data_IF_540171434616
#
_entry.id   IF_540171434616
#
_cell.length_a   1.000
_cell.length_b   1.000
_cell.length_c   1.000
_cell.angle_alpha   90.00
_cell.angle_beta   90.00
_cell.angle_gamma   90.00
#
_symmetry.space_group_name_H-M   'P 1'
#
loop_
_entity.id
_entity.type
_entity.pdbx_description
1 polymer ?
#
# COMPACT_ATOMS: atom_id res chain seq x y z
N UNK A 1 -5.76 -28.59 18.90
CA UNK A 1 -4.50 -28.31 18.38
C UNK A 1 -4.82 -27.39 16.99
N UNK A 2 -4.95 -26.40 16.39
CA UNK A 2 -5.39 -25.69 15.62
C UNK A 2 -4.48 -26.04 14.58
N UNK A 3 -4.60 -26.37 13.46
CA UNK A 3 -3.38 -27.33 12.44
C UNK A 3 -2.63 -25.15 12.06
N UNK A 4 -1.55 -25.47 12.08
CA UNK A 4 -0.44 -24.72 11.53
C UNK A 4 -0.27 -25.06 10.12
N UNK A 5 -0.21 -23.59 9.37
CA UNK A 5 0.20 -23.35 8.19
C UNK A 5 1.84 -22.59 7.97
N UNK A 6 2.40 -22.61 6.92
CA UNK A 6 3.82 -21.93 6.70
C UNK A 6 3.75 -21.39 5.28
N UNK A 7 3.95 -20.72 5.21
CA UNK A 7 3.62 -19.53 4.10
C UNK A 7 5.17 -18.80 3.83
N UNK A 8 5.47 -18.60 2.64
CA UNK A 8 7.24 -18.06 2.80
C UNK A 8 7.46 -16.56 1.81
N UNK A 9 7.93 -15.88 2.75
CA UNK A 9 8.18 -14.15 2.03
C UNK A 9 9.55 -14.36 1.71
N UNK A 10 9.75 -14.14 0.21
CA UNK A 10 11.19 -13.88 -0.22
C UNK A 10 11.82 -12.45 -1.13
N UNK A 11 12.42 -12.34 -0.58
CA UNK A 11 13.12 -10.70 -0.41
C UNK A 11 14.40 -10.93 -1.44
N UNK A 12 14.80 -10.08 -2.20
CA UNK A 12 16.11 -9.43 -2.64
C UNK A 12 17.30 -10.12 -1.53
N UNK A 13 18.49 -10.51 -1.70
CA UNK A 13 19.10 -11.15 -0.99
C UNK A 13 19.60 -9.85 0.02
N UNK A 14 19.93 -8.92 -0.22
CA UNK A 14 20.44 -7.68 0.27
C UNK A 14 19.74 -6.95 1.10
N UNK A 15 18.49 -7.63 1.01
CA UNK A 15 17.20 -6.79 2.02
C UNK A 15 17.72 -6.85 3.43
N UNK A 16 17.95 -5.56 4.42
CA UNK A 16 17.97 -5.98 5.45
C UNK A 16 16.89 -6.45 6.78
N UNK A 17 17.29 -7.04 7.36
CA UNK A 17 16.08 -7.47 8.23
C UNK A 17 15.77 -6.48 9.38
N UNK A 18 16.41 -5.18 9.24
CA UNK A 18 15.78 -4.16 9.98
C UNK A 18 14.86 -3.46 9.01
N UNK A 19 15.33 -3.59 7.63
CA UNK A 19 14.50 -2.70 7.25
C UNK A 19 12.68 -3.65 6.71
N UNK A 20 12.81 -5.10 6.77
CA UNK A 20 11.83 -5.46 7.29
C UNK A 20 10.74 -5.34 8.52
N UNK A 21 11.72 -5.28 9.29
CA UNK A 21 10.83 -4.84 10.96
C UNK A 21 10.25 -3.33 10.96
N UNK A 22 11.02 -2.63 10.02
CA UNK A 22 10.76 -1.19 10.34
C UNK A 22 9.44 -1.10 9.52
N UNK A 23 9.18 -1.48 8.25
CA UNK A 23 8.31 -1.61 7.35
C UNK A 23 6.70 -1.84 8.22
N UNK A 24 6.99 -3.54 8.45
CA UNK A 24 6.05 -3.92 9.69
C UNK A 24 5.59 -3.20 10.49
N UNK A 25 6.29 -2.33 11.20
CA UNK A 25 6.20 -1.36 12.53
C UNK A 25 5.03 -0.33 11.98
N UNK A 26 5.23 -0.01 10.81
CA UNK A 26 4.22 1.51 9.79
C UNK A 26 2.66 0.75 10.50
N UNK A 27 2.35 -0.69 10.56
CA UNK A 27 0.98 -1.31 10.19
C UNK A 27 1.00 -2.60 11.33
N UNK A 28 1.80 -2.47 12.18
CA UNK A 28 1.51 -3.18 13.44
C UNK A 28 2.54 -2.63 14.34
N UNK A 29 2.15 -2.04 14.92
CA UNK A 29 3.45 -1.08 15.80
C UNK A 29 3.69 -1.65 16.73
N UNK A 30 2.99 -3.41 17.41
CA UNK A 30 3.59 -4.31 18.54
C UNK A 30 3.93 -4.83 18.04
N UNK A 31 4.71 -5.12 16.71
CA UNK A 31 5.56 -5.63 16.30
C UNK A 31 7.17 -5.84 17.00
N UNK A 32 7.56 -6.98 16.89
CA UNK A 32 8.80 -6.73 17.55
C UNK A 32 9.75 -8.15 17.08
N UNK A 33 11.04 -7.71 17.37
CA UNK A 33 12.11 -9.04 17.29
C UNK A 33 12.31 -9.97 18.66
N UNK A 34 12.18 -11.33 18.78
CA UNK A 34 12.81 -11.86 19.26
C UNK A 34 14.09 -12.42 19.34
N UNK A 35 14.49 -12.61 20.34
CA UNK A 35 16.28 -12.94 20.92
C UNK A 35 16.95 -14.71 19.53
N UNK A 36 15.32 -15.20 19.05
CA UNK A 36 15.95 -15.77 17.74
C UNK A 36 16.05 -15.37 16.21
N UNK A 37 15.46 -13.97 16.58
CA UNK A 37 15.47 -13.48 15.38
C UNK A 37 14.36 -13.17 14.51
N UNK A 38 13.22 -13.91 14.77
CA UNK A 38 11.75 -14.03 14.46
C UNK A 38 11.47 -12.94 15.10
N UNK A 39 10.29 -12.61 14.19
CA UNK A 39 9.31 -10.93 14.36
C UNK A 39 7.88 -11.87 15.15
N UNK A 40 7.86 -11.21 15.69
CA UNK A 40 7.11 -11.92 16.27
C UNK A 40 5.21 -10.41 15.88
N UNK A 41 4.39 -10.82 15.01
CA UNK A 41 3.32 -10.12 14.49
C UNK A 41 2.30 -9.97 15.32
N UNK A 42 2.20 -10.67 16.38
CA UNK A 42 0.49 -10.74 17.25
C UNK A 42 0.11 -11.91 16.91
N UNK A 43 -1.48 -11.89 16.94
CA UNK A 43 -2.07 -13.33 16.26
C UNK A 43 -1.27 -14.53 16.27
N UNK A 44 -0.45 -14.81 17.01
CA UNK A 44 0.32 -16.11 16.52
C UNK A 44 1.08 -15.97 15.75
N UNK A 45 0.76 -15.36 14.70
CA UNK A 45 1.44 -15.05 13.61
C UNK A 45 3.49 -14.47 13.90
N UNK A 46 4.10 -15.31 13.09
CA UNK A 46 5.27 -15.13 13.31
C UNK A 46 6.59 -15.50 12.12
N UNK A 47 7.01 -14.38 11.41
CA UNK A 47 7.80 -14.25 10.54
C UNK A 47 9.34 -14.41 11.01
N UNK A 48 9.70 -16.20 10.72
CA UNK A 48 11.06 -16.78 10.91
C UNK A 48 11.64 -16.42 9.60
N UNK A 49 13.10 -15.53 9.65
CA UNK A 49 14.21 -15.66 9.38
C UNK A 49 14.90 -17.13 8.83
N UNK A 50 15.31 -17.49 7.35
CA UNK A 50 16.15 -18.25 6.73
C UNK A 50 17.26 -18.20 7.27
N UNK A 51 17.81 -18.86 8.18
CA UNK A 51 18.96 -18.15 8.76
C UNK A 51 20.55 -19.09 7.68
N UNK A 52 19.80 -20.01 7.31
CA UNK A 52 21.23 -20.35 6.30
C UNK A 52 21.83 -19.69 5.65
N UNK A 53 23.08 -20.40 5.37
CA UNK A 53 23.77 -18.82 3.58
C UNK A 53 22.91 -18.71 2.50
N UNK A 54 22.30 -19.87 2.44
CA UNK A 54 20.77 -19.54 1.00
C UNK A 54 19.95 -18.88 1.30
N UNK A 55 20.00 -18.53 2.46
CA UNK A 55 18.52 -18.02 3.05
C UNK A 55 18.10 -16.72 2.83
N UNK A 56 19.65 -15.83 3.08
CA UNK A 56 19.17 -14.39 2.65
C UNK A 56 18.04 -13.75 2.22
N UNK A 57 17.49 -12.73 2.42
CA UNK A 57 16.17 -12.11 2.22
C UNK A 57 14.87 -13.50 2.45
N UNK A 58 14.42 -14.67 3.06
CA UNK A 58 14.00 -15.32 2.91
C UNK A 58 12.95 -15.71 4.95
N UNK A 59 11.82 -15.30 4.49
CA UNK A 59 11.61 -15.10 5.66
C UNK A 59 10.17 -16.17 6.13
N UNK A 60 9.87 -17.17 7.11
CA UNK A 60 8.63 -18.21 6.92
C UNK A 60 7.60 -17.79 7.77
N UNK A 61 5.85 -17.40 7.00
CA UNK A 61 5.50 -17.00 7.99
C UNK A 61 4.67 -18.02 8.51
N UNK A 62 4.57 -18.42 10.01
CA UNK A 62 4.02 -19.39 10.64
C UNK A 62 3.09 -19.22 11.67
N UNK A 63 1.51 -19.23 11.17
CA UNK A 63 0.37 -18.90 11.86
C UNK A 63 -0.36 -20.27 12.08
N UNK A 64 -1.67 -19.88 12.78
CA UNK A 64 -2.78 -20.73 12.90
C UNK A 64 -3.40 -20.81 11.54
N UNK A 65 -3.64 -22.07 10.85
CA UNK A 65 -4.57 -21.83 9.67
C UNK A 65 -6.19 -21.50 9.82
N UNK A 66 -6.34 -20.79 9.02
CA UNK A 66 -7.60 -20.24 9.64
C UNK A 66 -8.56 -20.28 7.77
N UNK A 67 -9.34 -20.95 7.41
CA UNK A 67 -9.85 -20.91 6.07
C UNK A 67 -11.19 -20.67 6.18
N UNK A 68 -11.77 -19.81 4.96
CA UNK A 68 -13.48 -19.75 4.84
C UNK A 68 -13.43 -20.73 3.35
N UNK A 69 -14.71 -20.49 3.36
CA UNK A 69 -15.10 -21.21 1.32
C UNK A 69 -14.39 -20.25 0.43
N UNK A 70 -14.09 -21.49 -0.76
CA UNK A 70 -13.47 -21.32 -1.40
C UNK A 70 -13.67 -20.05 -2.42
N UNK A 71 -13.47 -19.18 -3.03
CA UNK A 71 -13.32 -17.92 -3.80
C UNK A 71 -14.55 -18.43 -5.13
N UNK A 72 -15.55 -17.39 -4.86
CA UNK A 72 -16.56 -17.67 -6.09
C UNK A 72 -16.01 -17.77 -7.64
N UNK A 73 -16.41 -18.87 -8.36
CA UNK A 73 -15.64 -19.09 -9.83
C UNK A 73 -15.47 -17.82 -10.49
N UNK A 74 -14.63 -17.64 -11.23
CA UNK A 74 -14.53 -16.19 -12.55
C UNK A 74 -14.32 -14.96 -11.43
N UNK A 75 -14.25 -14.49 -10.68
CA UNK A 75 -14.01 -13.48 -9.76
C UNK A 75 -12.35 -12.89 -10.17
N UNK A 76 -12.17 -11.59 -10.09
CA UNK A 76 -10.66 -11.13 -10.29
C UNK A 76 -10.59 -10.85 -8.84
N UNK A 77 -9.05 -11.01 -8.51
CA UNK A 77 -9.09 -10.92 -7.30
C UNK A 77 -7.34 -10.56 -7.47
N UNK A 78 -7.00 -9.09 -6.92
CA UNK A 78 -5.90 -8.62 -7.05
C UNK A 78 -4.78 -9.26 -6.19
N UNK A 79 -5.01 -10.24 -5.07
CA UNK A 79 -3.72 -10.79 -4.64
C UNK A 79 -3.66 -12.05 -4.71
N UNK A 80 -4.59 -12.45 -5.80
CA UNK A 80 -4.45 -13.94 -6.54
C UNK A 80 -4.91 -15.13 -5.86
N UNK A 81 -5.24 -14.68 -4.42
CA UNK A 81 -5.51 -15.84 -3.36
C UNK A 81 -6.79 -16.93 -3.87
N UNK A 82 -7.70 -16.32 -4.70
CA UNK A 82 -8.55 -17.45 -5.36
C UNK A 82 -7.99 -18.44 -6.53
N UNK A 83 -6.58 -17.92 -6.66
CA UNK A 83 -6.00 -19.00 -7.40
C UNK A 83 -4.89 -20.08 -6.40
N UNK A 84 -4.31 -19.31 -5.50
CA UNK A 84 -3.36 -19.98 -4.70
C UNK A 84 -4.00 -20.71 -3.41
N UNK A 85 -5.60 -20.84 -3.22
CA UNK A 85 -6.03 -21.20 -2.27
C UNK A 85 -7.26 -22.23 -2.78
N UNK A 86 -7.35 -22.74 -3.75
CA UNK A 86 -8.67 -23.27 -4.51
C UNK A 86 -9.64 -23.96 -3.63
N UNK A 87 -9.18 -24.60 -2.20
CA UNK A 87 -9.62 -25.59 -1.07
C UNK A 87 -9.95 -24.36 -0.13
N UNK A 88 -10.08 -23.17 -0.21
CA UNK A 88 -10.92 -21.95 0.54
C UNK A 88 -9.90 -21.47 1.21
N UNK A 89 -10.62 -19.96 1.23
CA UNK A 89 -9.98 -18.76 1.01
C UNK A 89 -8.90 -18.44 2.60
N UNK A 90 -7.30 -17.46 2.77
CA UNK A 90 -6.90 -17.18 4.09
C UNK A 90 -8.48 -16.95 5.01
N UNK A 91 -8.69 -16.63 5.95
CA UNK A 91 -9.35 -15.44 7.03
C UNK A 91 -8.77 -14.92 8.39
N UNK A 92 -9.22 -14.38 9.06
CA UNK A 92 -8.36 -13.93 10.28
C UNK A 92 -7.23 -13.55 10.06
N UNK A 93 -6.76 -13.83 11.04
CA UNK A 93 -4.93 -14.11 11.24
C UNK A 93 -3.87 -14.34 10.57
N UNK A 94 -4.36 -15.75 9.67
CA UNK A 94 -3.90 -16.07 8.09
C UNK A 94 -3.61 -15.14 7.53
N UNK A 95 -5.41 -14.59 7.07
CA UNK A 95 -5.24 -13.77 5.97
C UNK A 95 -4.33 -12.26 6.34
N UNK A 96 -4.74 -11.73 7.55
CA UNK A 96 -3.85 -10.28 7.77
C UNK A 96 -2.23 -10.78 7.67
N UNK A 97 -1.92 -11.53 8.33
CA UNK A 97 -0.66 -11.93 7.76
C UNK A 97 -0.15 -12.41 6.44
N UNK A 98 -0.86 -12.62 5.63
CA UNK A 98 -0.62 -13.05 4.02
C UNK A 98 -0.62 -11.54 3.24
N UNK A 99 -1.22 -10.74 3.88
CA UNK A 99 -1.69 -9.61 3.10
C UNK A 99 -0.83 -8.25 3.39
N UNK A 100 -0.08 -8.66 5.05
CA UNK A 100 1.30 -8.03 4.88
C UNK A 100 2.19 -8.61 4.40
N UNK A 101 2.50 -9.59 3.83
CA UNK A 101 3.48 -10.25 3.25
C UNK A 101 3.27 -9.86 1.76
N UNK A 102 2.62 -9.67 1.41
CA UNK A 102 1.79 -9.50 -0.05
C UNK A 102 2.64 -7.58 -0.28
N UNK A 103 2.11 -7.02 1.10
CA UNK A 103 2.15 -5.75 0.70
C UNK A 103 3.82 -5.49 0.54
N UNK A 104 4.53 -6.12 2.07
CA UNK A 104 6.38 -6.09 1.62
C UNK A 104 6.70 -6.76 0.79
N UNK A 105 6.15 -7.83 -0.05
CA UNK A 105 6.57 -8.45 -1.14
C UNK A 105 6.24 -7.25 -2.49
N UNK A 106 5.19 -6.38 -2.36
CA UNK A 106 4.98 -5.60 -3.35
C UNK A 106 6.17 -4.45 -2.97
N UNK A 107 6.46 -3.85 -1.83
CA UNK A 107 7.61 -2.87 -1.65
C UNK A 107 8.76 -3.15 -1.63
N UNK A 108 8.93 -4.53 -1.36
CA UNK A 108 10.61 -4.58 -1.18
C UNK A 108 10.69 -5.75 -2.45
N UNK A 109 10.12 -5.46 -3.80
CA UNK A 109 10.55 -6.38 -4.81
C UNK A 109 10.79 -7.21 -4.46
N UNK A 110 10.15 -8.49 -3.75
CA UNK A 110 9.61 -9.61 -3.74
C UNK A 110 8.48 -10.30 -4.02
N UNK A 111 8.56 -11.85 -3.67
CA UNK A 111 7.41 -12.73 -3.58
C UNK A 111 6.66 -13.50 -2.77
N UNK A 112 5.81 -13.96 -2.53
CA UNK A 112 4.74 -14.75 -1.47
C UNK A 112 5.10 -15.93 -2.24
N UNK A 113 5.25 -17.31 -1.33
CA UNK A 113 5.15 -18.35 -1.70
C UNK A 113 4.25 -18.90 -0.69
N UNK A 114 3.09 -19.50 -1.34
CA UNK A 114 2.01 -20.19 -0.13
C UNK A 114 2.33 -21.18 0.36
N UNK A 115 1.67 -21.91 1.21
CA UNK A 115 1.44 -23.59 2.34
C UNK A 115 1.96 -24.57 1.12
N UNK A 116 0.87 -23.85 0.03
CA UNK A 116 0.47 -24.70 -1.27
C UNK A 116 1.44 -24.98 -2.34
N UNK A 117 2.25 -24.23 -2.01
CA UNK A 117 3.43 -24.27 -3.18
C UNK A 117 2.95 -22.92 -4.20
N UNK A 118 2.78 -22.09 -4.24
CA UNK A 118 1.95 -21.07 -5.29
C UNK A 118 2.81 -20.13 -5.19
N UNK A 119 2.89 -19.15 -6.25
CA UNK A 119 4.05 -17.61 -5.97
C UNK A 119 3.04 -16.72 -6.43
N UNK A 120 3.17 -15.37 -5.38
CA UNK A 120 2.22 -14.45 -5.79
C UNK A 120 3.44 -13.88 -5.66
N UNK A 121 3.41 -13.16 -7.32
CA UNK A 121 4.28 -11.71 -7.56
C UNK A 121 3.93 -10.64 -7.62
N UNK A 122 3.19 -9.55 -6.58
CA UNK A 122 2.80 -8.55 -6.77
C UNK A 122 3.47 -7.44 -7.52
N UNK A 123 3.06 -6.74 -8.47
CA UNK A 123 3.21 -5.66 -9.31
C UNK A 123 3.64 -4.50 -8.47
N UNK A 124 5.22 -4.18 -8.40
CA UNK A 124 5.43 -3.23 -7.41
C UNK A 124 4.52 -1.72 -7.81
N UNK A 125 3.48 -1.61 -8.64
CA UNK A 125 2.93 -0.38 -8.94
C UNK A 125 1.60 -0.10 -9.33
N UNK A 126 1.10 -1.55 -8.92
CA UNK A 126 -0.29 -1.86 -8.45
C UNK A 126 -0.84 -1.02 -7.85
N UNK A 127 -0.35 -0.93 -6.49
CA UNK A 127 -0.95 0.20 -5.21
C UNK A 127 -0.23 1.56 -5.65
N UNK A 128 -0.96 2.36 -5.94
CA UNK A 128 -0.13 3.82 -7.04
C UNK A 128 -0.44 4.96 -5.61
N UNK A 129 -1.49 4.81 -5.13
CA UNK A 129 -2.39 6.09 -4.33
C UNK A 129 -1.10 6.19 -3.33
N UNK A 130 -1.05 7.71 -3.08
CA UNK A 130 -0.65 8.12 -1.96
C UNK A 130 -0.90 9.05 -1.25
N UNK A 131 -1.29 9.49 0.02
CA UNK A 131 -1.65 10.38 1.13
C UNK A 131 -0.51 11.24 1.19
N UNK A 132 -0.20 12.63 1.18
CA UNK A 132 0.53 13.71 2.17
C UNK A 132 -0.35 13.70 3.24
N UNK A 133 0.38 13.31 4.60
CA UNK A 133 -0.29 13.49 5.47
C UNK A 133 0.49 14.91 6.62
N UNK A 134 0.11 16.02 6.42
CA UNK A 134 0.52 17.29 7.00
C UNK A 134 -0.26 17.82 8.00
N UNK A 135 0.66 18.84 8.66
CA UNK A 135 -0.45 19.80 9.50
C UNK A 135 -0.69 21.20 9.30
N UNK A 136 -0.27 21.14 7.86
CA UNK A 136 -0.60 22.29 7.25
C UNK A 136 -1.71 22.17 5.96
N UNK A 137 -3.12 22.72 6.11
CA UNK A 137 -3.32 23.12 5.33
C UNK A 137 -3.72 24.23 3.67
N UNK A 138 -3.85 24.02 2.71
CA UNK A 138 -3.42 24.58 1.60
C UNK A 138 -5.09 24.77 1.45
N UNK A 139 -5.03 26.43 1.06
CA UNK A 139 -6.63 27.13 0.50
C UNK A 139 -6.45 26.06 -0.80
N UNK A 140 -8.19 26.16 -1.15
CA UNK A 140 -8.34 25.21 -2.82
C UNK A 140 -7.62 26.14 -3.80
N UNK A 141 -7.49 27.51 -3.68
CA UNK A 141 -6.63 28.05 -5.05
C UNK A 141 -5.35 28.22 -4.63
N UNK A 142 -4.57 28.38 -3.50
CA UNK A 142 -3.53 28.24 -3.26
C UNK A 142 -3.23 26.56 -3.91
N UNK A 143 -3.75 25.69 -3.34
CA UNK A 143 -3.32 24.41 -3.95
C UNK A 143 -3.52 23.73 -5.82
N UNK A 144 -4.19 24.94 -6.03
CA UNK A 144 -4.34 24.65 -7.57
C UNK A 144 -2.98 25.64 -8.44
N UNK A 145 -3.02 26.68 -8.05
CA UNK A 145 -1.90 27.97 -8.20
C UNK A 145 -0.12 27.21 -7.71
N UNK A 146 -0.44 26.28 -6.99
CA UNK A 146 0.84 25.40 -6.72
C UNK A 146 0.95 24.03 -7.69
N UNK A 147 0.11 23.73 -7.74
CA UNK A 147 0.19 22.41 -8.84
C UNK A 147 0.41 22.74 -10.28
N UNK A 148 -0.40 23.84 -10.78
CA UNK A 148 -0.51 24.41 -12.10
C UNK A 148 0.51 24.23 -13.15
N UNK A 149 1.79 24.73 -12.41
CA UNK A 149 2.97 24.12 -13.37
C UNK A 149 3.12 23.29 -13.84
N UNK A 150 3.00 21.87 -12.86
CA UNK A 150 3.63 20.89 -13.25
C UNK A 150 1.91 20.07 -13.96
N UNK A 151 0.97 20.45 -13.77
CA UNK A 151 -0.78 19.69 -14.14
C UNK A 151 -1.61 21.47 -14.77
N UNK A 152 -1.17 21.61 -15.64
CA UNK A 152 -1.96 22.73 -16.19
C UNK A 152 -3.26 22.46 -16.65
N UNK A 153 -3.89 21.20 -16.72
CA UNK A 153 -5.05 20.56 -16.98
C UNK A 153 -6.09 20.55 -15.50
N UNK A 154 -5.43 20.93 -14.59
CA UNK A 154 -5.87 20.21 -13.27
C UNK A 154 -6.97 21.64 -12.91
N UNK A 155 -8.03 20.94 -12.58
CA UNK A 155 -9.40 21.34 -12.25
C UNK A 155 -10.26 21.23 -10.75
N UNK A 156 -10.16 22.67 -10.43
CA UNK A 156 -10.95 22.76 -8.73
C UNK A 156 -11.87 21.65 -8.83
N UNK A 157 -12.51 21.18 -7.60
CA UNK A 157 -13.83 20.62 -8.09
C UNK A 157 -14.81 21.61 -7.61
N UNK A 158 -16.08 21.61 -7.91
CA UNK A 158 -17.25 22.55 -7.82
C UNK A 158 -18.04 21.89 -6.79
N UNK A 159 -17.85 22.24 -5.36
CA UNK A 159 -18.19 21.73 -3.99
C UNK A 159 -20.34 22.25 -4.74
N UNK A 160 -21.39 21.12 -4.62
CA UNK A 160 -22.55 21.45 -4.88
C UNK A 160 -23.12 22.27 -3.69
N UNK A 161 -23.77 23.34 -4.19
CA UNK A 161 -24.86 24.32 -3.16
C UNK A 161 -25.62 23.82 -2.04
N UNK A 162 -25.11 23.99 -0.98
CA UNK A 162 -25.86 23.41 0.39
C UNK A 162 -25.05 22.13 0.86
N UNK A 163 -23.67 21.82 -0.21
CA UNK A 163 -23.05 20.28 1.06
C UNK A 163 -22.14 20.97 2.03
N UNK A 164 -22.38 20.21 3.04
CA UNK A 164 -21.29 20.71 4.20
C UNK A 164 -19.87 19.83 3.94
N UNK A 165 -19.25 20.69 2.69
CA UNK A 165 -17.60 20.11 2.61
C UNK A 165 -16.78 19.98 3.38
N UNK A 166 -16.52 19.08 4.38
CA UNK A 166 -14.92 19.23 4.96
C UNK A 166 -13.55 19.24 4.36
N UNK A 167 -13.98 19.24 2.90
CA UNK A 167 -12.75 19.45 2.19
C UNK A 167 -12.83 19.51 0.78
N UNK A 168 -12.12 19.48 -0.31
CA UNK A 168 -12.15 19.98 -1.42
C UNK A 168 -11.43 18.97 -2.13
N UNK A 169 -11.81 18.93 -3.34
CA UNK A 169 -10.75 17.52 -4.63
C UNK A 169 -10.16 18.67 -5.70
N UNK A 170 -9.59 18.38 -6.47
CA UNK A 170 -8.83 18.83 -7.74
C UNK A 170 -9.12 17.27 -8.61
N UNK A 171 -9.72 17.35 -9.88
CA UNK A 171 -9.59 16.35 -11.30
C UNK A 171 -8.23 16.84 -11.85
N UNK A 172 -7.28 15.68 -11.98
CA UNK A 172 -6.11 16.22 -12.76
C UNK A 172 -6.40 14.78 -14.52
N UNK A 173 -6.35 15.36 -15.32
CA UNK A 173 -6.47 14.07 -16.62
C UNK A 173 -5.57 13.89 -16.69
N UNK A 174 -5.50 12.08 -16.85
CA UNK A 174 -4.12 11.38 -16.98
C UNK A 174 -4.17 11.36 -18.76
N UNK A 175 -5.57 10.89 -18.97
CA UNK A 175 -5.59 10.99 -20.60
C UNK A 175 -6.44 8.95 -21.06
N UNK A 176 -6.67 9.35 -21.93
CA UNK A 176 -7.59 7.64 -22.05
C UNK A 176 -9.10 7.81 -21.48
N UNK A 177 -9.38 8.74 -21.15
CA UNK A 177 -10.69 8.46 -19.45
C UNK A 177 -10.24 8.11 -18.24
N UNK A 178 -8.98 8.38 -18.11
CA UNK A 178 -7.91 8.03 -16.60
C UNK A 178 -7.85 9.70 -15.90
N UNK A 179 -7.78 9.70 -14.78
CA UNK A 179 -7.97 10.85 -13.78
C UNK A 179 -7.42 10.44 -12.94
N UNK A 180 -6.23 11.22 -12.26
CA UNK A 180 -5.90 11.76 -10.74
C UNK A 180 -6.75 12.79 -9.93
N UNK A 181 -7.40 12.07 -9.01
CA UNK A 181 -7.87 12.96 -8.04
C UNK A 181 -7.02 13.34 -7.07
N UNK A 182 -7.34 14.46 -6.56
CA UNK A 182 -6.36 14.82 -5.55
C UNK A 182 -7.20 15.74 -4.54
N UNK A 183 -7.43 14.67 -3.48
CA UNK A 183 -8.60 14.79 -2.55
C UNK A 183 -8.16 15.45 -0.89
N UNK A 184 -8.49 16.86 -0.79
CA UNK A 184 -7.73 17.62 0.77
C UNK A 184 -8.87 17.10 1.47
N UNK A 185 -8.74 16.60 2.86
CA UNK A 185 -9.68 16.68 4.21
C UNK A 185 -8.94 16.03 5.08
N UNK A 186 -9.79 15.59 5.96
CA UNK A 186 -9.56 14.98 7.52
C UNK A 186 -9.61 13.66 7.48
N UNK A 187 -8.92 12.75 7.48
CA UNK A 187 -9.70 11.10 7.77
C UNK A 187 -8.48 10.47 9.21
N UNK A 188 -8.68 9.49 9.38
CA UNK A 188 -8.42 8.93 10.49
C UNK A 188 -6.90 8.55 10.27
N UNK A 189 -6.03 8.97 11.48
CA UNK A 189 -4.40 8.79 11.28
C UNK A 189 -4.04 7.61 11.25
N UNK A 190 -3.09 7.67 10.24
CA UNK A 190 -2.71 6.30 9.75
C UNK A 190 -1.25 5.80 11.26
N UNK A 191 -1.81 4.37 11.39
CA UNK A 191 -0.89 3.68 12.44
C UNK A 191 0.33 3.93 11.81
N UNK A 192 1.41 4.41 11.27
CA UNK A 192 2.70 4.61 10.85
C UNK A 192 3.12 6.11 11.97
N UNK A 193 1.79 7.04 11.86
CA UNK A 193 2.10 8.77 12.00
C UNK A 193 1.07 8.35 13.61
N UNK A 194 0.96 7.81 14.16
CA UNK A 194 0.10 8.00 15.30
C UNK A 194 0.62 8.10 16.53
N UNK A 195 2.24 8.63 16.52
CA UNK A 195 2.82 8.66 17.53
C UNK A 195 3.51 10.33 17.37
N UNK A 196 3.07 11.14 16.39
CA UNK A 196 3.25 12.49 16.11
C UNK A 196 1.73 13.63 16.68
N UNK A 197 2.43 14.56 17.88
CA UNK A 197 1.95 15.47 18.38
C UNK A 197 0.65 16.44 17.61
N UNK A 198 0.73 16.34 16.21
CA UNK A 198 -0.11 16.89 15.81
C UNK A 198 -1.04 15.88 14.63
N UNK A 199 -1.11 14.95 14.81
CA UNK A 199 -1.76 13.88 14.03
C UNK A 199 -3.38 14.48 14.10
N UNK A 200 -3.66 14.51 15.35
CA UNK A 200 -5.08 14.60 15.48
C UNK A 200 -6.22 16.01 14.70
N UNK A 201 -4.49 16.82 14.23
CA UNK A 201 -5.65 18.03 13.63
C UNK A 201 -5.16 17.73 12.00
N UNK A 202 -4.52 17.21 11.71
CA UNK A 202 -3.48 17.15 10.38
C UNK A 202 -4.65 17.04 8.89
N UNK A 203 -4.15 17.37 8.14
CA UNK A 203 -4.69 17.16 6.94
C UNK A 203 -4.45 16.16 6.10
N UNK A 204 -5.33 15.10 4.81
CA UNK A 204 -4.59 14.70 4.37
C UNK A 204 -4.77 14.83 2.78
N UNK A 205 -3.64 14.87 1.83
CA UNK A 205 -3.51 15.17 0.76
C UNK A 205 -3.68 13.90 -0.05
N UNK A 206 -4.70 12.97 -0.17
CA UNK A 206 -4.92 11.67 -1.10
C UNK A 206 -5.05 11.78 -2.79
N UNK A 207 -4.04 11.33 -3.03
CA UNK A 207 -3.70 11.64 -4.22
C UNK A 207 -3.80 10.08 -5.39
N UNK A 208 -4.92 10.10 -5.89
CA UNK A 208 -5.85 8.59 -6.20
C UNK A 208 -6.25 8.79 -7.45
N UNK A 209 -5.33 7.52 -8.19
CA UNK A 209 -5.72 7.19 -9.75
C UNK A 209 -7.18 6.62 -9.80
N UNK A 210 -7.55 7.20 -11.13
CA UNK A 210 -8.95 6.37 -10.71
C UNK A 210 -8.69 6.11 -12.47
N UNK A 211 -8.18 4.82 -12.86
CA UNK A 211 -8.40 3.92 -14.23
C UNK A 211 -9.79 4.12 -14.68
N UNK A 212 -10.12 4.24 -16.41
CA UNK A 212 -11.23 4.30 -17.07
C UNK A 212 -11.85 3.13 -17.33
N UNK A 213 -10.72 2.10 -16.38
CA UNK A 213 -11.93 0.54 -16.32
C UNK A 213 -11.67 0.46 -14.71
N UNK A 214 -13.01 0.74 -13.57
CA UNK A 214 -12.66 0.35 -12.46
C UNK A 214 -12.44 -1.11 -11.81
N UNK A 215 -12.33 -1.50 -12.82
CA UNK A 215 -12.11 -3.49 -12.48
C UNK A 215 -10.83 -3.71 -12.83
N UNK A 216 -9.72 -2.70 -13.44
CA UNK A 216 -8.15 -2.95 -13.55
C UNK A 216 -7.90 -2.91 -12.10
N UNK A 217 -8.49 -2.14 -11.12
CA UNK A 217 -7.39 -2.34 -9.91
C UNK A 217 -7.77 -3.74 -8.98
N UNK A 218 -8.47 -4.46 -9.54
CA UNK A 218 -8.80 -6.15 -9.26
C UNK A 218 -7.57 -6.93 -9.96
N UNK A 219 -6.92 -6.33 -11.07
CA UNK A 219 -6.43 -7.32 -12.15
C UNK A 219 -5.09 -7.73 -11.36
N UNK A 220 -5.04 -8.79 -11.04
CA UNK A 220 -3.68 -9.40 -10.38
C UNK A 220 -2.71 -9.49 -10.99
N UNK A 221 -3.16 -9.77 -12.17
CA UNK A 221 -1.03 -9.88 -13.38
C UNK A 221 -1.86 -9.02 -14.52
N UNK A 222 -1.12 -7.63 -14.32
CA UNK A 222 -0.97 -7.05 -15.50
C UNK A 222 -0.44 -7.09 -17.00
N UNK A 223 -1.39 -6.81 -18.41
CA UNK A 223 -0.22 -6.78 -18.79
C UNK A 223 0.72 -5.64 -19.25
N UNK A 224 1.25 -5.80 -20.43
CA UNK A 224 2.80 -5.01 -20.36
C UNK A 224 1.96 -3.45 -20.67
N UNK A 225 1.11 -3.51 -21.35
CA UNK A 225 0.39 -2.31 -21.61
C UNK A 225 0.00 -1.40 -20.55
N UNK A 226 -0.80 -2.34 -19.48
CA UNK A 226 -1.31 -1.64 -18.14
C UNK A 226 -0.32 -1.82 -17.11
N UNK A 227 0.69 -2.41 -17.14
CA UNK A 227 1.56 -2.13 -16.16
C UNK A 227 3.00 -1.16 -16.51
N UNK A 228 2.75 -0.31 -18.03
CA UNK A 228 3.26 0.46 -18.56
C UNK A 228 2.33 1.67 -17.75
N UNK A 229 0.99 1.96 -17.93
CA UNK A 229 0.10 3.11 -17.32
C UNK A 229 0.46 2.80 -15.62
N UNK A 230 0.24 2.32 -15.30
CA UNK A 230 0.84 2.20 -13.69
C UNK A 230 1.83 3.03 -13.32
N UNK A 231 2.80 2.73 -13.42
CA UNK A 231 4.01 2.86 -13.50
C UNK A 231 4.34 4.74 -13.97
N UNK A 232 3.73 5.22 -14.95
CA UNK A 232 3.97 6.50 -15.36
C UNK A 232 2.59 7.28 -14.45
N UNK A 233 1.08 6.31 -13.99
CA UNK A 233 0.64 7.11 -13.12
C UNK A 233 0.88 7.01 -11.82
N UNK A 234 1.56 6.29 -11.17
CA UNK A 234 2.43 6.07 -9.92
C UNK A 234 3.62 7.46 -10.00
N UNK A 235 4.50 7.36 -10.95
CA UNK A 235 5.28 8.77 -10.76
C UNK A 235 5.07 9.86 -10.99
N UNK A 236 3.90 10.12 -11.59
CA UNK A 236 3.06 11.36 -11.85
C UNK A 236 2.41 11.82 -10.67
N UNK A 237 1.76 10.70 -9.67
CA UNK A 237 1.67 10.89 -8.28
C UNK A 237 2.63 11.11 -7.30
N UNK A 238 3.72 10.91 -7.51
CA UNK A 238 4.82 10.42 -6.87
C UNK A 238 5.42 12.32 -6.58
N UNK A 239 5.78 12.72 -8.15
CA UNK A 239 6.18 13.95 -8.27
C UNK A 239 4.82 15.07 -7.47
N UNK A 240 3.54 14.86 -7.78
CA UNK A 240 3.00 15.39 -6.81
C UNK A 240 2.77 15.65 -4.94
N UNK A 241 3.24 14.40 -4.85
CA UNK A 241 3.76 14.10 -3.41
C UNK A 241 4.42 14.82 -2.67
N UNK A 242 6.11 15.15 -3.76
CA UNK A 242 7.10 15.27 -3.90
C UNK A 242 6.94 16.54 -3.24
N UNK A 243 6.06 17.37 -4.29
CA UNK A 243 5.71 18.74 -4.55
C UNK A 243 4.88 19.16 -2.82
N UNK A 244 4.04 18.78 -2.47
CA UNK A 244 3.38 18.86 -1.50
C UNK A 244 4.01 18.90 -0.66
N UNK A 245 4.48 17.39 0.04
CA UNK A 245 5.96 17.51 0.81
C UNK A 245 6.85 18.75 0.92
N UNK A 246 7.28 19.43 -0.18
CA UNK A 246 8.03 20.43 0.09
C UNK A 246 7.45 21.50 0.18
N UNK A 247 6.10 21.65 0.03
CA UNK A 247 5.45 23.03 -0.05
C UNK A 247 4.69 22.87 1.08
N UNK A 248 4.16 22.07 2.06
CA UNK A 248 3.14 21.77 3.24
C UNK A 248 4.00 20.76 4.66
N UNK A 249 5.26 20.48 4.04
CA UNK A 249 5.63 19.24 4.78
C UNK A 249 5.46 18.18 5.20
N UNK A 250 5.49 17.28 6.48
CA UNK A 250 4.28 16.49 6.67
C UNK A 250 5.08 14.85 6.16
N UNK A 251 4.09 13.85 5.99
CA UNK A 251 5.24 12.11 5.66
C UNK A 251 4.14 11.73 4.72
N UNK A 252 4.05 10.84 3.95
CA UNK A 252 3.51 10.50 2.78
C UNK A 252 3.90 8.85 3.01
N UNK A 253 2.21 8.51 3.04
CA UNK A 253 1.83 7.02 3.30
C UNK A 253 1.05 6.18 2.20
N UNK A 254 1.62 5.27 1.34
CA UNK A 254 0.70 4.38 0.43
C UNK A 254 -0.58 4.21 1.37
N UNK A 255 -1.81 3.54 0.51
CA UNK A 255 -2.76 3.60 0.51
C UNK A 255 -2.79 1.98 1.17
N UNK A 256 -2.03 0.96 1.72
CA UNK A 256 -1.65 0.20 2.36
C UNK A 256 -0.66 0.55 4.03
N UNK A 257 -0.66 1.82 3.90
CA UNK A 257 -0.10 2.33 5.46
C UNK A 257 1.14 2.28 5.43
N UNK A 258 2.33 1.94 4.61
CA UNK A 258 3.23 2.53 4.49
C UNK A 258 3.95 3.67 4.15
N UNK A 259 5.27 4.06 5.44
CA UNK A 259 5.68 5.73 4.57
C UNK A 259 6.58 5.16 3.74
N UNK A 260 6.42 6.21 2.68
CA UNK A 260 6.98 6.64 1.51
C UNK A 260 7.96 7.40 1.87
N UNK A 261 9.08 7.27 1.55
CA UNK A 261 10.36 8.44 1.25
C UNK A 261 10.14 8.80 -0.19
N UNK A 262 9.85 10.75 0.20
CA UNK A 262 9.58 11.38 -1.54
C UNK A 262 10.39 11.04 -2.62
N UNK A 263 12.13 10.76 -1.40
CA UNK A 263 13.29 10.42 -2.52
C UNK A 263 12.79 9.28 -3.43
N UNK A 264 12.61 7.95 -3.18
CA UNK A 264 12.43 7.00 -3.39
C UNK A 264 10.82 7.31 -4.91
N UNK A 265 10.43 8.39 -4.88
CA UNK A 265 8.94 8.37 -5.73
C UNK A 265 9.81 9.08 -7.05
N UNK A 266 11.40 9.61 -6.92
CA UNK A 266 11.63 10.42 -8.30
C UNK A 266 12.18 9.78 -9.60
#
# INVERSE_FOLDING_TARGET
MTARTSHRLQLPRDTAPEDVLTMITNVRPAASRREDGALDLGDAALLVPDTSPRGAGRWTLEVDRDREDPAPEGGDDLRGYGRAFPGGLPFGAEREALDLLWSLARRLHGAVVTDGGVRLEPHPFHVRDLTVVSPHALAPESLAQLIAPLEPEAELDEVPDGASATGYSVTIPVGQGEEIALRVGRSSAPTALARLGWIDGAVDYAIVHLPADPDEDETELPDAATGERWMAAYRRIGLLAGLLVESVGGYVVDLEGFLVDPADLA
#
